data_IF_706587557911
#
_entry.id   IF_706587557911
#
_cell.length_a   1.000
_cell.length_b   1.000
_cell.length_c   1.000
_cell.angle_alpha   90.00
_cell.angle_beta   90.00
_cell.angle_gamma   90.00
#
_symmetry.space_group_name_H-M   'P 1'
#
loop_
_entity.id
_entity.type
_entity.pdbx_description
1 polymer ?
#
# COMPACT_ATOMS: atom_id res chain seq x y z
N UNK A 1 30.59 -15.86 -5.58
CA UNK A 1 29.33 -15.16 -4.79
C UNK A 1 28.24 -16.17 -5.38
N UNK A 2 27.18 -16.80 -4.70
CA UNK A 2 26.41 -17.57 -5.35
C UNK A 2 25.11 -16.73 -6.50
N UNK A 3 25.27 -16.22 -7.54
CA UNK A 3 24.32 -15.45 -8.22
C UNK A 3 22.93 -15.47 -8.09
N UNK A 4 22.74 -17.04 -8.03
CA UNK A 4 21.33 -17.22 -7.52
C UNK A 4 20.66 -17.07 -6.55
N UNK A 5 22.02 -16.93 -4.99
CA UNK A 5 21.29 -15.98 -4.21
C UNK A 5 21.43 -14.57 -4.38
N UNK A 6 21.58 -13.80 -4.92
CA UNK A 6 21.53 -12.40 -5.73
C UNK A 6 19.51 -12.53 -6.47
N UNK A 7 19.57 -13.23 -7.13
CA UNK A 7 18.59 -13.50 -7.87
C UNK A 7 17.29 -13.06 -6.46
N UNK A 8 17.65 -14.23 -5.72
CA UNK A 8 16.66 -14.30 -4.28
C UNK A 8 16.67 -13.23 -3.80
N UNK A 9 17.58 -11.96 -3.77
CA UNK A 9 17.55 -11.36 -2.62
C UNK A 9 16.60 -10.34 -3.46
N UNK A 10 16.91 -9.79 -4.79
CA UNK A 10 16.07 -9.02 -5.69
C UNK A 10 14.76 -9.36 -5.41
N UNK A 11 14.29 -10.84 -5.71
CA UNK A 11 12.97 -11.13 -5.74
C UNK A 11 12.11 -11.09 -4.05
N UNK A 12 13.39 -10.84 -3.63
CA UNK A 12 12.53 -10.70 -1.86
C UNK A 12 12.47 -9.29 -1.73
N UNK A 13 13.16 -8.39 -2.41
CA UNK A 13 12.80 -7.01 -2.08
C UNK A 13 11.64 -6.08 -2.36
N UNK A 14 11.69 -7.19 -4.14
CA UNK A 14 11.11 -6.60 -5.21
C UNK A 14 9.58 -7.31 -4.46
N UNK A 15 9.07 -8.50 -4.07
CA UNK A 15 7.80 -8.82 -3.67
C UNK A 15 7.20 -7.88 -2.45
N UNK A 16 8.08 -7.42 -1.20
CA UNK A 16 7.83 -6.48 0.01
C UNK A 16 7.60 -5.48 -0.55
N UNK A 17 8.39 -4.58 -1.23
CA UNK A 17 8.11 -3.41 -2.08
C UNK A 17 6.42 -3.52 -2.83
N UNK A 18 6.44 -4.46 -3.75
CA UNK A 18 5.08 -4.77 -3.91
C UNK A 18 4.08 -4.63 -3.31
N UNK A 19 4.00 -5.48 -2.51
CA UNK A 19 3.07 -5.58 -1.44
C UNK A 19 3.00 -4.54 -0.71
N UNK A 20 3.97 -3.80 0.11
CA UNK A 20 4.37 -2.11 0.82
C UNK A 20 3.27 -1.10 -0.25
N UNK A 21 3.81 -1.03 -1.08
CA UNK A 21 2.88 0.11 -2.11
C UNK A 21 1.53 -0.13 -1.81
N UNK A 22 0.97 -1.84 -2.87
CA UNK A 22 -0.79 -1.99 -2.76
C UNK A 22 -0.89 -1.15 -1.03
N UNK A 23 -0.53 -1.74 -0.05
CA UNK A 23 -1.24 -1.76 1.17
C UNK A 23 -1.28 -0.17 1.59
N UNK A 24 0.38 0.42 1.18
CA UNK A 24 0.15 2.05 1.31
C UNK A 24 -0.99 2.88 0.38
N UNK A 25 -1.19 2.54 -1.12
CA UNK A 25 -2.52 2.44 -1.44
C UNK A 25 -4.03 2.42 -1.08
N UNK A 26 -4.19 1.22 -0.37
CA UNK A 26 -5.23 0.76 0.03
C UNK A 26 -5.72 1.72 1.66
N UNK A 27 -4.37 1.36 2.18
CA UNK A 27 -4.74 2.39 3.72
C UNK A 27 -4.81 3.73 3.54
N UNK A 28 -4.50 4.50 2.23
CA UNK A 28 -4.59 5.83 2.19
C UNK A 28 -6.64 6.07 1.52
N UNK A 29 -7.07 4.83 0.32
CA UNK A 29 -8.04 4.78 0.17
C UNK A 29 -8.88 4.85 1.23
N UNK A 30 -9.02 3.56 2.33
CA UNK A 30 -9.67 3.24 3.30
C UNK A 30 -9.97 4.55 4.43
N UNK A 31 -8.56 5.34 4.37
CA UNK A 31 -8.56 6.87 5.71
C UNK A 31 -9.47 7.57 5.22
N UNK A 32 -9.40 7.98 4.06
CA UNK A 32 -9.73 8.64 3.46
C UNK A 32 -11.70 8.80 3.44
N UNK A 33 -12.18 7.43 2.55
CA UNK A 33 -13.09 7.13 2.82
C UNK A 33 -13.77 7.12 3.92
N UNK A 34 -13.34 6.90 4.95
CA UNK A 34 -13.65 6.62 6.51
C UNK A 34 -13.85 8.17 6.95
N UNK A 35 -13.21 9.22 7.04
CA UNK A 35 -13.29 10.44 6.86
C UNK A 35 -14.31 10.82 5.97
N UNK A 36 -14.72 10.68 5.20
CA UNK A 36 -16.03 10.99 4.33
C UNK A 36 -17.27 10.79 4.85
N UNK A 37 -17.12 9.53 5.44
CA UNK A 37 -18.26 8.73 5.67
C UNK A 37 -18.66 9.62 7.21
N UNK A 38 -17.74 9.84 7.80
CA UNK A 38 -18.16 10.53 8.97
C UNK A 38 -19.09 11.91 9.32
N UNK A 39 -19.03 12.50 8.27
CA UNK A 39 -19.95 13.87 7.88
C UNK A 39 -21.57 13.52 7.30
N UNK A 40 -21.01 12.47 6.32
CA UNK A 40 -22.38 11.44 5.64
C UNK A 40 -23.19 11.21 6.89
N UNK A 41 -22.71 10.17 7.39
CA UNK A 41 -23.80 9.79 8.66
C UNK A 41 -23.74 10.36 9.77
N UNK A 42 -23.50 11.76 9.80
CA UNK A 42 -24.00 12.90 11.05
C UNK A 42 -24.97 13.25 10.26
N UNK A 43 -25.12 13.79 8.83
CA UNK A 43 -26.35 14.20 8.46
C UNK A 43 -27.02 13.41 8.17
N UNK A 44 -27.32 12.23 7.59
CA UNK A 44 -28.34 11.11 7.96
C UNK A 44 -29.02 11.22 9.31
N UNK A 45 -28.30 10.96 10.48
CA UNK A 45 -28.77 10.73 11.69
C UNK A 45 -29.35 12.37 11.96
N UNK A 46 -28.89 13.07 11.34
CA UNK A 46 -29.34 14.82 12.44
C UNK A 46 -30.50 14.79 11.11
N UNK A 47 -31.01 14.52 9.82
CA UNK A 47 -32.28 14.35 9.02
C UNK A 47 -32.78 13.40 9.42
N UNK A 48 -32.28 12.33 10.51
CA UNK A 48 -33.71 11.85 10.56
C UNK A 48 -34.14 11.12 11.94
N UNK A 49 -33.52 12.23 13.33
CA UNK A 49 -33.57 12.23 14.43
C UNK A 49 -33.53 13.50 15.49
N UNK A 50 -33.31 14.43 14.39
CA UNK A 50 -33.22 15.73 14.78
C UNK A 50 -34.17 16.45 15.99
N UNK A 51 -35.43 15.39 16.60
CA UNK A 51 -36.33 16.08 17.76
C UNK A 51 -35.98 15.11 18.60
N UNK A 52 -35.54 13.82 18.33
CA UNK A 52 -34.83 12.82 19.57
C UNK A 52 -33.38 13.16 20.18
N UNK A 53 -32.60 13.79 19.53
CA UNK A 53 -31.11 14.28 20.14
C UNK A 53 -31.17 15.43 20.64
N UNK A 54 -30.24 15.52 21.59
CA UNK A 54 -30.37 17.02 22.25
C UNK A 54 -29.63 17.93 21.48
N UNK A 55 -29.65 19.02 21.19
CA UNK A 55 -29.38 20.10 20.48
C UNK A 55 -28.14 20.39 21.10
N UNK A 56 -27.22 20.16 22.47
CA UNK A 56 -25.71 19.91 22.89
C UNK A 56 -25.20 18.78 22.22
N UNK A 57 -25.73 17.41 22.15
CA UNK A 57 -25.12 16.14 21.42
C UNK A 57 -25.03 16.76 19.70
N UNK A 58 -25.83 17.47 19.15
CA UNK A 58 -25.90 17.40 17.37
C UNK A 58 -24.72 18.83 17.38
N UNK A 59 -24.30 19.34 18.13
CA UNK A 59 -23.34 20.92 18.27
C UNK A 59 -22.11 20.04 18.17
N UNK A 60 -21.94 18.84 19.57
CA UNK A 60 -20.81 18.69 19.89
C UNK A 60 -20.54 17.57 18.24
N UNK A 61 -21.30 16.74 17.71
CA UNK A 61 -21.22 15.76 16.55
C UNK A 61 -20.88 16.69 15.27
N UNK A 62 -21.51 17.85 14.96
CA UNK A 62 -21.11 19.02 14.22
C UNK A 62 -19.83 19.37 14.16
N UNK A 63 -19.19 19.48 15.27
CA UNK A 63 -17.92 20.17 15.80
C UNK A 63 -16.68 18.79 15.29
N UNK A 64 -17.06 17.60 15.60
CA UNK A 64 -16.60 16.75 15.40
C UNK A 64 -16.28 16.33 13.82
N UNK A 65 -17.86 16.56 13.26
CA UNK A 65 -18.04 16.45 11.67
C UNK A 65 -16.88 17.23 10.72
N UNK A 66 -16.66 18.60 11.16
CA UNK A 66 -15.70 19.90 10.75
C UNK A 66 -14.80 19.22 10.95
N UNK A 67 -14.08 18.97 12.38
CA UNK A 67 -12.56 18.47 12.58
C UNK A 67 -12.36 17.08 11.25
N UNK A 68 -13.02 15.95 11.08
CA UNK A 68 -13.17 15.37 10.19
C UNK A 68 -13.03 15.67 8.83
N UNK A 69 -13.59 16.20 8.57
CA UNK A 69 -13.60 17.35 7.01
C UNK A 69 -12.49 17.78 6.66
N UNK A 70 -11.91 18.24 8.01
CA UNK A 70 -10.56 19.28 7.46
C UNK A 70 -9.54 18.28 7.25
N UNK A 71 -9.67 17.16 8.16
CA UNK A 71 -8.52 16.12 8.18
C UNK A 71 -8.99 15.20 5.99
N UNK A 72 -9.91 15.07 6.10
CA UNK A 72 -10.40 14.72 4.47
C UNK A 72 -9.30 15.46 3.72
N UNK A 73 -9.87 17.03 4.10
CA UNK A 73 -9.35 17.57 3.14
C UNK A 73 -7.20 17.95 2.74
N UNK A 74 -6.92 17.66 4.15
CA UNK A 74 -5.41 17.40 4.21
C UNK A 74 -5.23 16.29 3.71
N UNK A 75 -5.97 15.00 3.62
CA UNK A 75 -4.88 13.94 2.91
C UNK A 75 -5.47 13.37 1.70
N UNK A 76 -6.27 15.05 0.98
CA UNK A 76 -6.48 14.64 -0.74
C UNK A 76 -5.68 14.27 -1.25
N UNK A 77 -4.68 14.83 -1.14
CA UNK A 77 -3.34 15.28 -1.62
C UNK A 77 -2.37 13.45 -1.71
N UNK A 78 -2.45 13.22 -0.74
CA UNK A 78 -1.75 11.25 -0.06
C UNK A 78 -2.75 10.31 -1.03
N UNK A 79 -4.58 10.82 -0.61
CA UNK A 79 -5.27 9.69 -1.48
C UNK A 79 -5.09 9.83 -3.33
N UNK A 80 -4.84 11.05 -3.88
CA UNK A 80 -4.75 11.66 -5.03
C UNK A 80 -3.51 10.56 -5.43
N UNK A 81 -2.68 10.51 -4.48
CA UNK A 81 -0.89 9.11 -5.02
C UNK A 81 -1.69 8.16 -4.97
N UNK A 82 -2.87 7.51 -4.34
CA UNK A 82 -3.09 6.15 -4.54
C UNK A 82 -2.82 4.95 -5.84
N UNK A 83 -3.54 6.24 -6.48
CA UNK A 83 -2.90 5.30 -8.08
C UNK A 83 -1.93 5.44 -8.71
N UNK A 84 -1.09 6.68 -8.05
CA UNK A 84 0.71 6.30 -8.32
C UNK A 84 1.57 5.17 -7.42
N UNK A 85 0.76 5.03 -6.52
CA UNK A 85 1.19 4.18 -5.63
C UNK A 85 0.98 2.70 -6.46
N UNK A 86 -0.20 2.22 -6.96
CA UNK A 86 -0.72 0.94 -7.74
C UNK A 86 0.40 0.88 -8.84
N UNK A 87 0.37 1.90 -9.85
CA UNK A 87 1.06 1.81 -11.09
C UNK A 87 2.34 1.23 -10.69
N UNK A 88 3.20 1.78 -9.57
CA UNK A 88 4.20 1.67 -9.03
C UNK A 88 4.57 0.31 -8.61
N UNK A 89 3.69 -0.07 -7.66
CA UNK A 89 2.92 -2.31 -7.55
C UNK A 89 3.37 -2.74 -8.46
N UNK A 90 2.50 -2.08 -9.79
CA UNK A 90 2.38 -2.95 -10.76
C UNK A 90 3.84 -3.24 -11.51
N UNK A 91 4.61 -1.59 -11.82
CA UNK A 91 6.20 -2.41 -12.27
C UNK A 91 6.96 -2.78 -11.54
N UNK A 92 7.00 -2.75 -10.10
CA UNK A 92 7.28 -3.58 -9.18
C UNK A 92 7.51 -5.69 -9.50
N UNK A 93 5.84 -5.78 -9.53
CA UNK A 93 5.60 -7.05 -9.78
C UNK A 93 6.07 -7.44 -11.02
N UNK A 94 5.83 -6.49 -11.88
CA UNK A 94 6.59 -7.37 -13.09
C UNK A 94 8.33 -7.49 -13.62
N UNK A 95 8.96 -6.58 -12.33
CA UNK A 95 10.29 -6.90 -11.93
C UNK A 95 10.34 -8.43 -11.28
N UNK A 96 9.62 -8.41 -10.44
CA UNK A 96 9.52 -10.07 -9.46
C UNK A 96 9.14 -11.12 -10.47
N UNK A 97 8.37 -10.91 -10.88
CA UNK A 97 8.03 -11.75 -12.14
C UNK A 97 9.11 -12.41 -12.99
N UNK A 98 9.46 -11.56 -13.22
CA UNK A 98 10.87 -11.56 -13.94
C UNK A 98 11.71 -12.51 -13.35
N UNK A 99 11.92 -11.97 -12.27
CA UNK A 99 13.15 -12.50 -11.54
C UNK A 99 12.69 -13.99 -10.82
N UNK A 100 11.29 -14.44 -10.36
CA UNK A 100 10.97 -15.61 -10.86
C UNK A 100 11.52 -16.80 -11.58
N UNK A 101 11.04 -15.90 -12.85
CA UNK A 101 11.10 -16.77 -13.85
C UNK A 101 12.59 -17.34 -14.11
N UNK A 102 13.37 -15.84 -14.16
CA UNK A 102 14.99 -16.07 -14.24
C UNK A 102 15.82 -17.17 -13.39
N UNK A 103 14.65 -16.61 -11.80
CA UNK A 103 15.54 -18.47 -10.79
C UNK A 103 14.89 -19.97 -11.58
N UNK A 104 14.07 -19.65 -12.05
CA UNK A 104 13.53 -21.02 -12.05
C UNK A 104 14.10 -21.54 -13.43
N UNK A 105 14.49 -20.92 -14.52
CA UNK A 105 15.15 -21.18 -15.51
C UNK A 105 16.48 -21.61 -15.65
N UNK A 106 17.40 -20.92 -14.12
CA UNK A 106 18.65 -20.46 -14.04
C UNK A 106 19.36 -20.38 -15.01
N UNK A 107 18.79 -18.74 -15.04
CA UNK A 107 19.04 -18.23 -16.35
C UNK A 107 19.43 -16.59 -15.27
N UNK A 108 20.69 -16.51 -15.36
CA UNK A 108 21.17 -15.62 -14.36
C UNK A 108 22.19 -14.50 -15.05
N UNK A 109 22.02 -14.55 -16.46
CA UNK A 109 22.31 -13.88 -17.23
C UNK A 109 21.55 -12.07 -17.15
N UNK A 110 20.11 -12.83 -17.15
CA UNK A 110 19.09 -11.43 -16.70
C UNK A 110 19.23 -10.65 -15.62
N UNK A 111 20.46 -10.76 -14.49
CA UNK A 111 20.32 -10.28 -13.13
C UNK A 111 20.77 -8.81 -13.29
N UNK A 112 21.49 -9.05 -14.04
CA UNK A 112 22.24 -6.91 -14.55
C UNK A 112 21.17 -6.24 -15.01
N UNK A 113 20.38 -6.90 -15.63
CA UNK A 113 19.24 -6.17 -16.35
C UNK A 113 18.00 -5.82 -15.19
N UNK A 114 17.66 -7.07 -14.52
CA UNK A 114 16.65 -6.58 -13.66
C UNK A 114 17.31 -6.05 -12.62
N UNK A 115 18.73 -5.82 -12.78
CA UNK A 115 18.90 -4.71 -11.43
C UNK A 115 18.87 -3.10 -11.80
N UNK A 116 19.09 -2.83 -12.75
CA UNK A 116 19.39 -1.36 -13.62
C UNK A 116 17.67 -1.47 -13.87
N UNK A 117 16.76 -2.21 -14.31
CA UNK A 117 15.35 -1.90 -13.77
C UNK A 117 14.65 -1.57 -12.49
N UNK A 118 15.43 -2.33 -11.73
CA UNK A 118 14.95 -2.17 -10.01
C UNK A 118 15.56 -1.16 -9.51
N UNK A 119 16.69 -0.68 -9.94
CA UNK A 119 17.44 0.84 -9.55
C UNK A 119 16.64 2.06 -10.36
N UNK A 120 15.80 1.63 -11.37
CA UNK A 120 15.39 2.78 -11.54
C UNK A 120 13.92 3.15 -11.64
N UNK A 121 13.15 1.73 -10.84
CA UNK A 121 11.98 2.03 -10.12
C UNK A 121 11.83 2.78 -8.67
N UNK A 122 13.21 2.24 -7.90
CA UNK A 122 13.38 2.72 -6.84
C UNK A 122 13.67 4.34 -6.58
N UNK A 123 14.26 5.36 -7.78
CA UNK A 123 13.98 6.58 -7.53
C UNK A 123 13.19 7.06 -8.00
N UNK A 124 11.79 6.56 -8.53
CA UNK A 124 10.46 6.93 -8.52
C UNK A 124 9.48 7.19 -7.02
N UNK A 125 10.35 5.31 -6.03
CA UNK A 125 9.55 4.99 -5.09
C UNK A 125 10.34 6.00 -3.66
N UNK A 126 11.38 6.97 -4.53
CA UNK A 126 11.12 7.85 -3.22
C UNK A 126 10.00 9.06 -2.99
N UNK A 127 9.53 9.35 -4.14
CA UNK A 127 7.82 10.08 -3.91
C UNK A 127 6.73 9.49 -3.88
N UNK A 128 7.10 7.83 -3.21
CA UNK A 128 6.06 7.15 -3.02
C UNK A 128 6.30 6.40 -1.43
N UNK A 129 6.48 6.71 -0.46
CA UNK A 129 7.36 5.73 0.55
C UNK A 129 6.49 5.47 1.15
N UNK A 130 6.64 3.88 1.65
CA UNK A 130 5.89 3.40 2.30
C UNK A 130 6.10 3.23 4.04
N UNK A 131 4.70 3.14 4.50
CA UNK A 131 4.67 3.97 6.12
C UNK A 131 4.79 2.66 6.43
N UNK A 132 5.29 2.95 7.95
CA UNK A 132 6.06 2.04 9.02
C UNK A 132 4.83 0.86 9.28
N UNK A 133 3.23 1.41 9.07
CA UNK A 133 2.46 0.30 9.20
C UNK A 133 2.32 -0.12 8.44
N UNK A 134 1.80 0.35 7.01
CA UNK A 134 2.12 -0.53 5.56
C UNK A 134 3.36 -1.61 5.52
N UNK A 135 4.16 -0.93 6.00
CA UNK A 135 5.51 -2.63 5.77
C UNK A 135 5.02 -3.63 7.23
N UNK A 136 4.64 -3.19 8.15
CA UNK A 136 4.35 -4.11 9.56
C UNK A 136 3.35 -5.16 8.45
N UNK A 137 1.82 -4.38 8.02
CA UNK A 137 1.18 -5.83 7.41
C UNK A 137 1.54 -6.52 6.34
N UNK A 138 2.30 -5.90 5.62
CA UNK A 138 2.70 -6.15 4.18
C UNK A 138 3.62 -7.12 4.98
N UNK A 139 4.31 -7.46 5.82
CA UNK A 139 5.06 -8.38 6.28
C UNK A 139 4.43 -9.73 6.64
N UNK A 140 3.06 -9.54 7.90
CA UNK A 140 2.36 -10.99 7.85
C UNK A 140 1.53 -11.11 7.16
N UNK A 141 1.53 -10.61 5.86
CA UNK A 141 0.38 -11.17 4.78
C UNK A 141 0.69 -11.37 3.34
N UNK A 142 1.99 -10.99 3.19
CA UNK A 142 2.45 -11.26 1.94
C UNK A 142 3.18 -12.96 1.39
N UNK A 143 3.31 -13.77 2.92
CA UNK A 143 3.16 -14.76 2.49
C UNK A 143 1.92 -15.99 2.06
N UNK A 144 0.99 -15.34 2.65
CA UNK A 144 0.02 -15.56 2.06
C UNK A 144 -0.85 -15.34 0.81
N UNK A 145 -0.02 -14.58 0.36
CA UNK A 145 -0.65 -14.04 -0.60
C UNK A 145 0.32 -13.79 -2.10
N UNK A 146 1.59 -14.40 -2.02
CA UNK A 146 2.68 -14.30 -2.73
C UNK A 146 3.30 -15.80 -2.62
N UNK A 147 3.83 -16.02 -4.08
CA UNK A 147 4.36 -17.17 -4.21
C UNK A 147 6.05 -17.42 -3.12
N UNK A 148 6.05 -16.99 -1.76
CA UNK A 148 7.67 -16.99 -1.62
C UNK A 148 8.34 -18.09 -1.08
N UNK A 149 7.68 -19.44 -2.24
CA UNK A 149 8.26 -20.90 -1.76
C UNK A 149 9.91 -21.17 -2.36
N UNK A 150 9.83 -20.32 -3.51
CA UNK A 150 11.23 -20.05 -3.75
C UNK A 150 12.62 -19.17 -3.89
N UNK A 151 12.45 -18.60 -2.73
CA UNK A 151 12.87 -17.36 -1.39
C UNK A 151 13.34 -18.31 -0.68
N UNK A 152 12.86 -19.51 -0.80
CA UNK A 152 13.50 -20.39 0.62
C UNK A 152 12.27 -20.30 1.88
N UNK A 153 11.05 -19.79 1.74
CA UNK A 153 10.11 -19.38 2.55
C UNK A 153 9.43 -20.53 3.00
N UNK A 154 10.11 -21.95 2.80
CA UNK A 154 9.23 -22.62 3.05
C UNK A 154 9.56 -23.72 4.20
N UNK A 155 10.73 -23.26 5.30
CA UNK A 155 11.09 -24.12 6.27
C UNK A 155 11.20 -22.77 7.65
N UNK A 156 9.94 -22.34 7.73
CA UNK A 156 9.92 -21.25 9.03
C UNK A 156 8.83 -21.27 9.95
#
# INVERSE_FOLDING_TARGET
MNEKALLQRLGEDTAYTFKGLHKQADLSDKKYKFYLSVPIIFSIVSLGFDEEIASLALKCIAVLSLIVTVFALMDQKEFEKSNGYRDLADRVKFIYDKTERSFALDDVSQYETLCNEWDLIRKDLKDYPIGSFAYKKTRKVISQEMNLSWLGAGNG
#
